data_IF_011126059958
#
_entry.id   IF_011126059958
#
_cell.length_a   1.000
_cell.length_b   1.000
_cell.length_c   1.000
_cell.angle_alpha   90.00
_cell.angle_beta   90.00
_cell.angle_gamma   90.00
#
_symmetry.space_group_name_H-M   'P 1'
#
loop_
_entity.id
_entity.type
_entity.pdbx_description
1 polymer ?
#
# COMPACT_ATOMS: atom_id res chain seq x y z
N UNK A 1 -32.03 -7.70 14.31
CA UNK A 1 -30.88 -8.13 14.19
C UNK A 1 -29.88 -7.15 15.47
N UNK A 2 -29.45 -8.14 16.29
CA UNK A 2 -28.45 -6.76 17.39
C UNK A 2 -26.74 -7.40 16.98
N UNK A 3 -26.25 -6.06 16.82
CA UNK A 3 -24.34 -6.42 16.79
C UNK A 3 -23.98 -5.37 17.79
N UNK A 4 -22.47 -6.19 18.02
CA UNK A 4 -21.87 -4.87 18.89
C UNK A 4 -20.20 -4.77 18.04
N UNK A 5 -19.98 -3.61 17.96
CA UNK A 5 -18.78 -3.37 17.38
C UNK A 5 -17.84 -2.51 18.49
N UNK A 6 -16.58 -3.38 19.00
CA UNK A 6 -15.19 -2.64 19.31
C UNK A 6 -14.73 -2.69 18.21
N UNK A 7 -13.40 -2.16 19.21
CA UNK A 7 -12.01 -1.97 18.28
C UNK A 7 -11.34 -2.73 19.44
N UNK A 8 -9.92 -3.62 19.08
CA UNK A 8 -9.23 -4.28 19.40
C UNK A 8 -7.95 -3.88 19.20
N UNK A 9 -6.75 -4.04 19.83
CA UNK A 9 -5.40 -3.77 18.97
C UNK A 9 -5.09 -5.18 18.54
N UNK A 10 -4.12 -4.81 17.06
CA UNK A 10 -4.18 -6.14 16.90
C UNK A 10 -3.23 -6.40 17.41
N UNK A 11 -2.82 -7.85 17.68
CA UNK A 11 -1.84 -8.73 18.33
C UNK A 11 -0.35 -8.56 16.76
N UNK A 12 0.75 -8.70 17.36
CA UNK A 12 1.59 -9.19 16.32
C UNK A 12 1.20 -10.74 16.01
N UNK A 13 0.50 -11.34 15.10
CA UNK A 13 0.12 -12.43 14.82
C UNK A 13 0.68 -12.99 13.67
N UNK A 14 1.26 -14.26 13.18
CA UNK A 14 1.65 -14.42 12.05
C UNK A 14 0.67 -14.04 10.48
N UNK A 15 0.69 -13.26 10.06
CA UNK A 15 0.18 -12.38 8.95
C UNK A 15 1.07 -12.91 7.94
N UNK A 16 0.43 -13.77 7.05
CA UNK A 16 0.84 -14.52 5.54
C UNK A 16 1.38 -13.44 4.61
N UNK A 17 1.51 -12.59 5.05
CA UNK A 17 2.08 -10.60 3.97
C UNK A 17 2.82 -10.06 5.30
N UNK A 18 3.81 -10.02 5.38
CA UNK A 18 4.85 -8.96 6.09
C UNK A 18 4.51 -7.48 5.17
N UNK A 19 3.93 -6.25 5.46
CA UNK A 19 3.66 -4.65 4.98
C UNK A 19 5.08 -4.17 5.74
N UNK A 20 5.39 -3.58 4.58
CA UNK A 20 6.49 -2.20 5.60
C UNK A 20 6.13 -0.97 4.26
N UNK A 21 5.87 0.35 5.35
CA UNK A 21 5.48 1.07 4.56
C UNK A 21 6.56 2.05 5.21
N UNK A 22 7.11 3.54 3.59
CA UNK A 22 8.17 4.30 4.44
C UNK A 22 7.49 5.45 3.59
N UNK A 23 7.85 6.38 4.20
CA UNK A 23 7.77 7.98 2.88
C UNK A 23 9.71 8.62 2.95
N UNK A 24 9.88 9.19 1.80
CA UNK A 24 10.79 9.62 1.36
C UNK A 24 10.08 10.84 1.10
N UNK A 25 10.53 12.57 1.76
CA UNK A 25 11.31 12.02 3.12
C UNK A 25 10.69 11.34 4.52
N UNK A 26 11.33 10.57 5.34
CA UNK A 26 10.82 10.51 6.51
C UNK A 26 10.32 11.30 7.67
N UNK A 27 11.16 12.83 7.58
CA UNK A 27 10.24 13.62 8.19
C UNK A 27 10.18 14.70 7.36
N UNK A 28 8.94 15.41 7.88
CA UNK A 28 8.41 16.81 7.07
C UNK A 28 9.32 17.98 7.55
N UNK A 29 10.35 17.86 7.54
CA UNK A 29 11.72 18.94 8.08
C UNK A 29 11.41 20.06 7.29
N UNK A 30 11.57 19.28 5.84
CA UNK A 30 11.86 20.14 5.12
C UNK A 30 10.24 20.53 4.00
N UNK A 31 9.92 21.83 3.27
CA UNK A 31 9.01 22.86 3.16
C UNK A 31 8.60 22.29 2.04
N UNK A 32 9.07 21.19 1.19
CA UNK A 32 8.68 20.46 0.23
C UNK A 32 7.84 19.15 0.69
N UNK A 33 8.57 18.48 1.78
CA UNK A 33 7.71 17.26 2.08
C UNK A 33 6.39 17.62 2.25
N UNK A 34 5.94 18.82 2.82
CA UNK A 34 4.11 19.10 2.99
C UNK A 34 3.47 19.51 1.36
N UNK A 35 4.44 19.39 0.47
CA UNK A 35 3.86 19.44 -0.88
C UNK A 35 3.29 18.40 -1.70
N UNK A 36 4.28 17.33 -1.13
CA UNK A 36 4.56 15.90 -1.84
C UNK A 36 6.34 15.29 -1.36
N UNK A 37 5.08 13.70 -0.94
CA UNK A 37 6.16 12.95 -0.66
C UNK A 37 6.20 11.69 -1.35
N UNK A 38 7.52 10.73 -1.43
CA UNK A 38 7.25 9.39 -2.12
C UNK A 38 7.02 8.44 -0.92
N UNK A 39 5.46 7.64 -1.84
CA UNK A 39 5.42 6.70 -0.33
C UNK A 39 6.28 5.13 -1.07
N UNK A 40 7.01 4.89 -0.14
CA UNK A 40 7.62 2.92 -0.40
C UNK A 40 6.80 1.99 0.16
N UNK A 41 6.82 1.11 -0.77
CA UNK A 41 5.90 0.15 -0.16
C UNK A 41 6.53 -1.28 -0.34
N UNK A 42 6.99 -2.19 0.54
CA UNK A 42 7.84 -3.28 0.32
C UNK A 42 6.84 -4.16 0.75
N UNK A 43 6.73 -5.07 0.19
CA UNK A 43 5.29 -6.49 0.42
C UNK A 43 6.25 -7.87 0.07
N UNK A 44 6.15 -8.85 1.30
CA UNK A 44 6.53 -10.21 1.45
C UNK A 44 5.69 -11.22 1.77
N UNK A 45 5.49 -12.31 0.92
CA UNK A 45 4.55 -13.47 1.73
C UNK A 45 5.50 -14.06 2.48
N UNK A 46 4.66 -14.19 3.72
CA UNK A 46 5.43 -14.92 4.90
C UNK A 46 4.56 -15.95 5.12
N UNK A 47 3.85 -16.58 4.45
CA UNK A 47 2.47 -17.81 4.40
C UNK A 47 2.93 -19.29 4.42
N UNK A 48 2.86 -19.95 5.11
CA UNK A 48 2.93 -21.47 4.79
C UNK A 48 3.32 -21.89 3.56
N UNK A 49 2.59 -21.20 2.49
CA UNK A 49 2.71 -22.06 0.49
C UNK A 49 3.93 -21.52 0.71
N UNK A 50 4.39 -22.00 -0.98
CA UNK A 50 5.51 -21.08 -1.41
C UNK A 50 5.40 -20.37 -2.59
N UNK A 51 4.06 -19.88 -3.10
CA UNK A 51 3.75 -18.51 -3.50
C UNK A 51 2.37 -18.16 -2.96
N UNK A 52 2.26 -16.82 -3.09
CA UNK A 52 0.44 -16.15 -3.15
C UNK A 52 -0.03 -16.51 -4.46
N UNK A 53 -1.01 -16.44 -4.61
CA UNK A 53 -1.85 -16.57 -5.99
C UNK A 53 -1.99 -15.40 -6.34
N UNK A 54 -2.75 -14.33 -6.13
CA UNK A 54 -2.70 -12.92 -6.54
C UNK A 54 -2.95 -12.10 -5.34
N UNK A 55 -1.95 -10.69 -5.28
CA UNK A 55 -2.07 -9.80 -4.36
C UNK A 55 -2.76 -8.39 -4.35
N UNK A 56 -3.67 -8.17 -3.73
CA UNK A 56 -4.25 -6.58 -4.21
C UNK A 56 -3.70 -5.69 -2.79
N UNK A 57 -2.62 -4.50 -3.52
CA UNK A 57 -2.52 -3.69 -2.07
C UNK A 57 -3.15 -2.23 -2.75
N UNK A 58 -4.29 -1.86 -1.54
CA UNK A 58 -4.84 -0.63 -1.45
C UNK A 58 -4.75 0.57 -0.53
N UNK A 59 -3.51 1.11 -1.49
CA UNK A 59 -2.80 2.15 -0.76
C UNK A 59 -3.83 3.76 -0.50
N UNK A 60 -4.14 3.66 0.52
CA UNK A 60 -5.15 4.96 1.16
C UNK A 60 -4.02 6.59 1.06
N UNK A 61 -4.66 7.18 0.45
CA UNK A 61 -3.49 8.76 0.54
C UNK A 61 -4.57 9.32 1.95
N UNK A 62 -3.57 10.05 2.27
CA UNK A 62 -3.82 11.05 3.94
C UNK A 62 -4.97 12.45 2.86
N UNK A 63 -5.51 12.87 4.09
CA UNK A 63 -6.52 13.92 3.62
C UNK A 63 -6.08 15.54 3.25
N UNK A 64 -6.55 15.51 2.14
CA UNK A 64 -5.40 16.33 1.26
C UNK A 64 -4.65 16.38 0.39
N UNK A 65 -4.28 14.92 0.12
CA UNK A 65 -3.73 14.45 -0.60
C UNK A 65 -4.19 13.92 -1.99
N UNK A 66 -3.62 13.74 -3.29
CA UNK A 66 -4.12 12.89 -4.31
C UNK A 66 -2.71 12.07 -4.89
N UNK A 67 -2.72 11.32 -5.50
CA UNK A 67 -2.20 10.35 -6.21
C UNK A 67 -1.25 11.01 -7.24
N UNK A 68 0.07 11.11 -7.80
CA UNK A 68 0.39 11.27 -8.57
C UNK A 68 0.16 10.68 -9.89
N UNK A 69 -0.68 10.43 -11.15
CA UNK A 69 -0.84 10.03 -12.02
C UNK A 69 0.21 9.26 -12.91
N UNK A 70 1.27 10.03 -12.66
CA UNK A 70 2.69 9.52 -13.61
C UNK A 70 3.50 8.45 -12.87
N UNK A 71 3.34 9.21 -11.71
CA UNK A 71 4.23 7.70 -10.59
C UNK A 71 3.51 6.34 -10.60
N UNK A 72 2.03 6.52 -10.38
CA UNK A 72 1.43 5.60 -10.49
C UNK A 72 1.68 4.40 -11.90
N UNK A 73 1.47 5.12 -13.25
CA UNK A 73 1.97 4.49 -14.52
C UNK A 73 3.30 3.78 -14.79
N UNK A 74 4.18 4.56 -13.51
CA UNK A 74 5.28 3.67 -13.84
C UNK A 74 5.36 2.23 -12.93
N UNK A 75 4.64 2.54 -12.24
CA UNK A 75 4.11 0.91 -11.75
C UNK A 75 3.83 -0.15 -12.74
N UNK A 76 2.76 0.43 -13.43
CA UNK A 76 2.35 -0.53 -14.19
C UNK A 76 3.44 -0.74 -15.52
N UNK A 77 4.48 -0.09 -15.76
CA UNK A 77 6.05 -1.00 -16.15
C UNK A 77 6.53 -2.14 -15.48
N UNK A 78 6.66 -2.16 -14.18
CA UNK A 78 7.17 -3.37 -13.56
C UNK A 78 6.17 -4.92 -13.94
N UNK A 79 7.23 -5.36 -14.43
CA UNK A 79 6.27 -6.90 -14.82
C UNK A 79 6.12 -7.85 -13.68
N UNK A 80 5.89 -7.50 -12.23
CA UNK A 80 5.47 -7.63 -11.18
C UNK A 80 4.20 -7.36 -10.89
N UNK A 81 3.87 -6.43 -11.59
CA UNK A 81 2.29 -5.32 -11.54
C UNK A 81 1.82 -5.58 -12.81
N UNK A 82 1.03 -6.66 -12.72
CA UNK A 82 -0.76 -6.66 -13.84
C UNK A 82 -1.14 -5.65 -13.86
N UNK A 83 -1.93 -4.56 -12.84
CA UNK A 83 -2.74 -3.27 -13.48
C UNK A 83 -2.61 -2.73 -11.96
N UNK A 84 -2.99 -0.84 -12.38
CA UNK A 84 -3.44 -0.22 -11.48
C UNK A 84 -4.50 0.40 -11.86
N UNK A 85 -4.93 0.45 -10.39
CA UNK A 85 -6.26 2.20 -10.04
C UNK A 85 -6.45 2.66 -9.56
N UNK A 86 -6.66 3.73 -10.25
CA UNK A 86 -6.56 4.79 -9.50
C UNK A 86 -8.03 5.65 -9.48
N UNK A 87 -8.42 5.74 -7.83
CA UNK A 87 -9.09 6.55 -7.45
C UNK A 87 -8.90 7.97 -7.28
N UNK A 88 -9.90 8.85 -6.33
CA UNK A 88 -9.59 10.08 -5.95
C UNK A 88 -8.41 10.08 -4.91
N UNK A 89 -8.26 8.72 -3.98
CA UNK A 89 -7.92 9.05 -2.50
C UNK A 89 -7.36 7.91 -2.69
N UNK A 90 -7.16 6.81 -3.49
CA UNK A 90 -6.89 5.32 -3.69
C UNK A 90 -5.93 4.71 -4.68
N UNK A 91 -5.10 3.73 -4.54
CA UNK A 91 -4.69 3.58 -5.52
C UNK A 91 -4.51 1.58 -4.68
N UNK A 92 -5.28 1.26 -6.06
CA UNK A 92 -5.28 -0.27 -6.37
C UNK A 92 -3.97 -0.92 -6.80
N UNK A 93 -2.70 -1.64 -6.30
CA UNK A 93 -2.23 -2.36 -7.10
C UNK A 93 -2.85 -4.00 -7.28
N UNK A 94 -2.27 -4.42 -8.36
CA UNK A 94 -2.24 -5.76 -8.51
C UNK A 94 -1.28 -6.05 -9.03
N UNK A 95 -0.71 -7.33 -7.73
CA UNK A 95 0.76 -7.77 -8.22
C UNK A 95 0.01 -9.61 -8.28
N UNK A 96 0.69 -10.17 -9.75
CA UNK A 96 0.57 -11.36 -10.02
C UNK A 96 1.13 -12.47 -8.96
N UNK A 97 1.75 -12.55 -8.36
CA UNK A 97 2.61 -13.28 -7.12
C UNK A 97 3.51 -12.12 -6.43
N UNK A 98 3.68 -12.65 -5.23
CA UNK A 98 5.12 -12.31 -4.23
C UNK A 98 5.26 -13.25 -3.37
#
# INVERSE_FOLDING_TARGET
QTSVRYNVQPTEEDAPFMLRVYTTPETCEDSKAHKGFDIGINVSYTGERNDSNMVIVDVKMLSGFVPVKSSVRQLERLPVIERTELSTNHVLVYLEKV
#
